data_IF_173244911596
#
_entry.id   IF_173244911596
#
_cell.length_a   1.000
_cell.length_b   1.000
_cell.length_c   1.000
_cell.angle_alpha   90.00
_cell.angle_beta   90.00
_cell.angle_gamma   90.00
#
_symmetry.space_group_name_H-M   'P 1'
#
loop_
_entity.id
_entity.type
_entity.pdbx_description
1 polymer ?
#
# COMPACT_ATOMS: atom_id res chain seq x y z
N UNK A 1 32.94 6.94 -13.14
CA UNK A 1 32.73 6.00 -11.85
C UNK A 1 33.83 4.93 -11.95
N UNK A 2 34.63 4.86 -10.86
CA UNK A 2 35.73 3.93 -10.87
C UNK A 2 35.30 2.60 -10.70
N UNK A 3 36.46 1.65 -11.26
CA UNK A 3 36.27 -0.12 -11.04
C UNK A 3 36.05 -0.04 -9.69
N UNK A 4 36.48 0.97 -8.72
CA UNK A 4 36.12 0.16 -7.23
C UNK A 4 34.50 0.70 -6.75
N UNK A 5 33.93 1.69 -7.38
CA UNK A 5 32.18 2.19 -7.30
C UNK A 5 31.79 1.01 -7.94
N UNK A 6 32.12 0.66 -9.11
CA UNK A 6 31.21 -0.64 -9.84
C UNK A 6 31.25 -2.04 -8.92
N UNK A 7 32.73 -2.06 -8.31
CA UNK A 7 32.77 -3.30 -7.00
C UNK A 7 31.51 -3.30 -5.78
N UNK A 8 31.45 -1.69 -5.34
CA UNK A 8 30.65 -1.58 -4.80
C UNK A 8 29.51 -1.96 -4.57
N UNK A 9 28.86 -1.66 -5.92
CA UNK A 9 27.36 -1.61 -6.12
C UNK A 9 27.06 -3.63 -6.72
N UNK A 10 27.88 -3.92 -7.54
CA UNK A 10 28.05 -5.43 -7.58
C UNK A 10 27.62 -5.82 -6.26
N UNK A 11 28.70 -6.12 -4.73
CA UNK A 11 28.18 -6.53 -3.94
C UNK A 11 27.07 -6.32 -3.07
N UNK A 12 26.86 -4.95 -3.28
CA UNK A 12 24.92 -4.56 -2.71
C UNK A 12 23.88 -5.23 -3.69
N UNK A 13 24.28 -4.96 -5.00
CA UNK A 13 23.53 -5.89 -5.37
C UNK A 13 23.13 -7.85 -5.10
N UNK A 14 23.76 -8.04 -5.07
CA UNK A 14 24.07 -9.54 -4.48
C UNK A 14 23.68 -9.45 -3.02
N UNK A 15 23.69 -8.70 -1.77
CA UNK A 15 23.49 -8.55 -0.84
C UNK A 15 21.73 -8.60 -0.38
N UNK A 16 21.05 -7.68 -1.87
CA UNK A 16 20.08 -7.22 -1.94
C UNK A 16 19.28 -8.70 -2.91
N UNK A 17 19.40 -9.56 -3.56
CA UNK A 17 19.35 -10.49 -4.29
C UNK A 17 19.24 -11.62 -3.34
N UNK A 18 20.00 -11.94 -2.22
CA UNK A 18 19.70 -13.09 -0.96
C UNK A 18 19.21 -12.48 -0.16
N UNK A 19 18.39 -11.00 -0.18
CA UNK A 19 17.75 -10.67 0.77
C UNK A 19 16.42 -10.75 0.30
N UNK A 20 16.10 -10.74 -1.19
CA UNK A 20 14.65 -10.75 -1.96
C UNK A 20 14.37 -12.40 -2.23
N UNK A 21 15.74 -13.16 -2.52
CA UNK A 21 15.24 -14.76 -1.78
C UNK A 21 14.81 -15.08 -0.65
N UNK A 22 14.85 -14.62 0.12
CA UNK A 22 14.55 -15.21 2.02
C UNK A 22 13.16 -14.27 1.85
N UNK A 23 13.13 -13.26 1.46
CA UNK A 23 11.74 -12.37 1.84
C UNK A 23 10.49 -13.37 0.67
N UNK A 24 10.95 -13.59 -0.63
CA UNK A 24 10.33 -14.48 -1.42
C UNK A 24 10.14 -16.32 -0.52
N UNK A 25 10.85 -16.79 0.42
CA UNK A 25 10.55 -17.32 1.09
C UNK A 25 9.34 -17.86 1.89
N UNK A 26 9.72 -16.37 2.40
CA UNK A 26 8.50 -16.43 3.41
C UNK A 26 7.40 -16.10 2.97
N UNK A 27 7.24 -14.84 1.43
CA UNK A 27 6.04 -15.01 1.24
C UNK A 27 5.46 -16.19 0.02
N UNK A 28 6.42 -16.91 -0.51
CA UNK A 28 5.67 -17.85 -0.84
C UNK A 28 5.62 -17.22 -2.66
N UNK A 29 6.03 -16.31 -2.91
CA UNK A 29 5.82 -15.73 -4.29
C UNK A 29 7.19 -14.40 -4.62
N UNK A 30 7.66 -14.02 -5.72
CA UNK A 30 8.78 -13.50 -5.64
C UNK A 30 8.72 -11.90 -5.23
N UNK A 31 9.42 -11.27 -4.77
CA UNK A 31 9.93 -9.83 -3.69
C UNK A 31 9.66 -8.80 -4.54
N UNK A 32 8.77 -8.88 -5.56
CA UNK A 32 8.54 -7.99 -6.40
C UNK A 32 8.05 -6.76 -5.53
N UNK A 33 8.03 -5.20 -5.35
CA UNK A 33 7.46 -4.82 -4.70
C UNK A 33 5.31 -4.79 -4.39
N UNK A 34 4.62 -5.40 -5.42
CA UNK A 34 3.00 -5.56 -5.42
C UNK A 34 2.74 -6.92 -4.42
N UNK A 35 3.74 -7.90 -4.42
CA UNK A 35 3.64 -9.47 -3.96
C UNK A 35 3.83 -8.96 -2.29
N UNK A 36 4.74 -8.27 -1.99
CA UNK A 36 4.98 -8.16 -0.83
C UNK A 36 4.08 -7.02 -0.02
N UNK A 37 3.73 -6.14 -0.61
CA UNK A 37 2.19 -5.51 -0.17
C UNK A 37 1.28 -6.61 -0.20
N UNK A 38 1.07 -6.66 -0.75
CA UNK A 38 -0.65 -7.39 -0.92
C UNK A 38 -0.14 -8.68 0.55
N UNK A 39 0.74 -9.15 0.32
CA UNK A 39 1.18 -10.31 1.22
C UNK A 39 0.55 -10.03 2.67
N UNK A 40 1.66 -8.91 2.83
CA UNK A 40 1.51 -8.05 4.24
C UNK A 40 -0.16 -8.11 4.53
N UNK A 41 -0.70 -7.01 3.36
CA UNK A 41 -1.94 -6.34 3.44
C UNK A 41 -2.69 -8.17 4.57
N UNK A 42 -2.70 -8.88 3.53
CA UNK A 42 -3.02 -10.32 3.45
C UNK A 42 -3.36 -10.68 5.20
N UNK A 43 -1.70 -10.40 5.59
CA UNK A 43 -1.96 -11.25 6.77
C UNK A 43 -2.77 -10.01 8.10
N UNK A 44 -2.42 -8.13 7.91
CA UNK A 44 -2.62 -8.02 8.39
C UNK A 44 -3.67 -7.26 8.86
N UNK A 45 -4.88 -7.57 7.79
CA UNK A 45 -6.03 -7.28 7.62
C UNK A 45 -6.62 -8.45 7.49
N UNK A 46 -6.73 -9.68 7.35
CA UNK A 46 -7.18 -11.03 7.11
C UNK A 46 -7.95 -10.81 5.96
N UNK A 47 -7.09 -10.81 4.79
CA UNK A 47 -7.19 -10.81 3.70
C UNK A 47 -7.53 -12.19 2.36
N UNK A 48 -8.03 -12.57 1.99
CA UNK A 48 -8.09 -13.99 0.69
C UNK A 48 -7.33 -13.22 -0.59
N UNK A 49 -6.32 -13.46 -0.47
CA UNK A 49 -5.69 -13.07 -1.80
C UNK A 49 -6.89 -13.27 -3.14
N UNK A 50 -6.53 -12.74 -4.49
CA UNK A 50 -7.16 -13.75 -5.96
C UNK A 50 -5.84 -14.75 -5.79
N UNK A 51 -6.12 -15.55 -6.54
CA UNK A 51 -4.89 -16.27 -6.85
C UNK A 51 -4.48 -16.23 -8.60
N UNK A 52 -4.84 -15.42 -9.18
CA UNK A 52 -4.75 -14.56 -10.64
C UNK A 52 -5.10 -12.96 -10.29
N UNK A 53 -3.72 -12.61 -10.60
CA UNK A 53 -3.54 -11.27 -10.71
C UNK A 53 -4.89 -10.72 -11.54
N UNK A 54 -5.72 -10.24 -11.16
CA UNK A 54 -6.94 -9.08 -11.56
C UNK A 54 -6.70 -7.80 -11.42
N UNK A 55 -6.73 -7.20 -12.45
CA UNK A 55 -5.78 -5.43 -12.12
C UNK A 55 -7.16 -4.79 -11.55
N UNK A 56 -8.42 -4.94 -11.04
CA UNK A 56 -8.99 -4.52 -10.15
C UNK A 56 -9.21 -4.97 -9.07
N UNK A 57 -8.92 -6.07 -8.51
CA UNK A 57 -9.50 -6.69 -7.36
C UNK A 57 -8.47 -7.46 -6.74
N UNK A 58 -7.60 -7.13 -5.73
CA UNK A 58 -6.46 -8.09 -5.60
C UNK A 58 -6.97 -9.09 -4.51
N UNK A 59 -8.10 -8.86 -3.80
CA UNK A 59 -8.73 -9.86 -2.98
C UNK A 59 -9.78 -9.94 -2.11
N UNK A 60 -10.47 -10.08 -0.94
CA UNK A 60 -11.78 -9.93 -0.44
C UNK A 60 -11.16 -10.10 1.79
N UNK A 61 -11.77 -9.25 2.07
CA UNK A 61 -11.70 -9.77 3.32
C UNK A 61 -12.47 -10.74 4.04
N UNK A 62 -11.57 -11.32 5.02
CA UNK A 62 -12.60 -12.73 5.48
C UNK A 62 -13.44 -12.44 6.54
N UNK A 63 -13.30 -11.61 7.39
CA UNK A 63 -13.51 -11.29 8.64
C UNK A 63 -13.37 -9.38 9.12
N UNK A 64 -14.22 -9.50 10.01
CA UNK A 64 -14.36 -8.00 10.81
C UNK A 64 -15.02 -7.21 10.05
N UNK A 65 -15.32 -6.22 9.52
CA UNK A 65 -16.13 -5.16 9.26
C UNK A 65 -16.31 -4.87 8.22
N UNK A 66 -15.76 -5.54 7.47
CA UNK A 66 -15.66 -5.71 6.06
C UNK A 66 -15.40 -6.64 5.16
N UNK A 67 -15.95 -8.24 5.98
CA UNK A 67 -15.98 -9.07 5.31
C UNK A 67 -16.56 -9.31 3.96
N UNK A 68 -16.75 -9.84 3.49
CA UNK A 68 -17.07 -10.31 1.91
C UNK A 68 -16.47 -9.13 1.12
N UNK A 69 -16.51 -7.71 1.49
CA UNK A 69 -16.34 -6.84 0.52
C UNK A 69 -14.21 -6.90 -0.34
N UNK A 70 -14.65 -6.70 -1.78
CA UNK A 70 -13.27 -6.52 -2.73
C UNK A 70 -12.33 -5.62 -1.84
N UNK A 71 -11.66 -5.75 -2.17
CA UNK A 71 -10.23 -4.60 -1.80
C UNK A 71 -9.08 -4.87 -3.35
N UNK A 72 -8.80 -3.23 -3.20
CA UNK A 72 -7.13 -3.42 -4.13
C UNK A 72 -6.46 -2.83 -3.42
N UNK A 73 -5.30 -3.12 -3.17
CA UNK A 73 -3.95 -2.92 -2.36
C UNK A 73 -3.12 -2.33 -3.14
N UNK A 74 -2.74 -1.31 -2.55
CA UNK A 74 -1.63 -0.36 -3.05
C UNK A 74 -0.91 0.12 -2.17
N UNK A 75 0.42 -0.04 -3.02
CA UNK A 75 1.43 0.49 -1.59
C UNK A 75 2.28 1.61 -2.36
N UNK A 76 2.77 2.85 -1.82
CA UNK A 76 3.50 3.66 -1.97
C UNK A 76 4.07 4.06 -0.90
N UNK A 77 5.76 4.00 -1.86
CA UNK A 77 6.95 4.39 -0.65
C UNK A 77 6.82 5.78 -0.05
N UNK A 78 6.04 6.61 -1.06
CA UNK A 78 5.56 8.25 -0.33
C UNK A 78 4.34 8.40 -0.70
N UNK A 79 3.03 9.03 0.14
CA UNK A 79 2.00 9.84 -0.06
C UNK A 79 2.26 11.09 -0.76
N UNK A 80 1.97 11.11 -2.42
CA UNK A 80 2.10 12.11 -2.79
C UNK A 80 0.62 12.67 -3.31
N UNK A 81 -0.60 12.69 -2.64
CA UNK A 81 -1.36 12.93 -2.55
C UNK A 81 -1.85 12.29 -4.60
N UNK A 82 -1.57 10.83 -4.80
CA UNK A 82 -1.88 10.12 -5.95
C UNK A 82 -2.57 9.05 -5.35
N UNK A 83 -3.32 8.56 -6.71
CA UNK A 83 -4.24 7.15 -6.16
C UNK A 83 -4.06 6.31 -7.32
N UNK A 84 -3.76 5.15 -7.71
CA UNK A 84 -3.74 4.91 -9.07
C UNK A 84 -5.10 3.94 -8.74
N UNK A 85 -6.63 4.46 -9.72
CA UNK A 85 -7.66 4.22 -9.42
C UNK A 85 -7.97 3.55 -10.93
N UNK A 86 -8.96 2.70 -10.65
CA UNK A 86 -9.64 2.20 -11.69
C UNK A 86 -11.47 2.63 -11.83
N UNK A 87 -11.80 2.23 -12.85
CA UNK A 87 -13.67 2.20 -13.04
C UNK A 87 -14.31 0.87 -12.52
N UNK A 88 -13.58 -0.47 -12.13
CA UNK A 88 -14.43 -1.22 -11.58
C UNK A 88 -15.42 -1.31 -10.71
N UNK A 89 -16.80 -1.06 -11.02
CA UNK A 89 -18.14 -1.61 -10.52
C UNK A 89 -18.28 -2.24 -9.17
N UNK A 90 -17.61 -3.02 -9.17
CA UNK A 90 -17.08 -4.44 -7.89
C UNK A 90 -16.25 -4.08 -7.26
N UNK A 91 -15.50 -3.38 -7.28
CA UNK A 91 -14.50 -3.11 -6.33
C UNK A 91 -14.92 -1.90 -5.00
N UNK A 92 -14.98 -2.72 -3.99
CA UNK A 92 -15.71 -2.01 -2.76
C UNK A 92 -14.35 -0.98 -2.06
N UNK A 93 -13.12 -1.35 -2.23
CA UNK A 93 -12.35 -0.25 -1.38
C UNK A 93 -10.70 -0.56 -1.84
N UNK A 94 -10.12 0.75 -1.80
CA UNK A 94 -8.71 0.78 -1.94
C UNK A 94 -8.18 0.61 -0.37
N UNK A 95 -7.17 -0.56 -0.20
CA UNK A 95 -6.26 -0.08 0.58
C UNK A 95 -4.94 -0.09 0.57
N UNK A 96 -4.39 1.48 1.25
CA UNK A 96 -3.52 1.64 0.19
C UNK A 96 -2.53 2.35 1.50
N UNK A 97 -1.54 1.49 1.57
CA UNK A 97 -0.17 1.42 2.38
C UNK A 97 0.94 2.79 2.29
N UNK A 98 1.10 3.33 2.85
CA UNK A 98 2.29 4.42 2.33
C UNK A 98 3.38 5.08 3.28
N UNK A 99 4.49 5.18 2.59
CA UNK A 99 5.88 5.46 3.72
C UNK A 99 4.93 7.01 4.27
N UNK A 100 6.21 7.91 4.47
CA UNK A 100 6.04 9.50 4.84
C UNK A 100 4.95 10.01 3.96
N UNK A 101 4.29 11.19 4.76
CA UNK A 101 3.65 11.87 3.95
C UNK A 101 4.34 12.91 3.49
N UNK A 102 4.04 13.97 2.30
CA UNK A 102 4.64 15.55 1.82
C UNK A 102 5.82 15.08 0.88
N UNK A 103 6.09 16.47 0.88
CA UNK A 103 7.20 17.16 -0.72
C UNK A 103 8.84 16.52 -0.52
N UNK A 104 9.30 16.74 0.97
CA UNK A 104 10.54 16.13 1.83
C UNK A 104 11.22 15.32 -0.07
N UNK A 105 12.63 16.18 -0.46
CA UNK A 105 13.06 15.93 -1.53
C UNK A 105 14.49 14.39 -0.89
N UNK A 106 13.76 13.78 0.25
CA UNK A 106 14.91 12.70 0.88
C UNK A 106 15.12 11.52 -0.33
N UNK A 107 16.59 12.06 -0.85
CA UNK A 107 17.12 11.16 -1.69
C UNK A 107 16.96 9.55 -1.86
N UNK A 108 16.65 9.36 -0.51
CA UNK A 108 16.33 7.63 -0.15
C UNK A 108 15.21 7.82 0.14
N UNK A 109 14.15 7.17 -0.61
CA UNK A 109 13.05 6.24 -0.16
C UNK A 109 12.81 4.96 0.48
N UNK A 110 12.79 4.51 1.79
CA UNK A 110 13.15 3.17 2.39
C UNK A 110 11.82 2.84 2.19
N UNK A 111 11.65 1.22 1.85
CA UNK A 111 10.84 0.61 2.07
C UNK A 111 9.91 0.59 3.25
N UNK A 112 8.53 1.25 3.54
CA UNK A 112 8.02 1.04 4.34
C UNK A 112 6.73 1.05 4.69
N UNK A 113 5.75 1.30 5.47
CA UNK A 113 4.49 1.44 6.03
C UNK A 113 4.34 2.52 7.22
N UNK A 114 4.46 3.41 6.96
CA UNK A 114 4.30 4.65 8.13
C UNK A 114 2.72 5.46 8.40
N UNK A 115 1.50 4.81 7.04
CA UNK A 115 0.22 5.21 7.14
C UNK A 115 -0.26 4.14 6.15
N UNK A 116 -2.06 4.37 6.92
CA UNK A 116 -3.11 3.40 6.43
C UNK A 116 -4.17 4.20 6.26
N UNK A 117 -4.80 3.72 4.63
CA UNK A 117 -5.90 4.39 4.48
C UNK A 117 -6.57 3.78 4.05
N UNK A 118 -7.83 3.91 4.29
CA UNK A 118 -8.76 2.69 3.69
C UNK A 118 -10.05 3.85 2.54
N UNK A 119 -10.12 3.93 1.39
CA UNK A 119 -10.88 4.51 0.81
C UNK A 119 -12.27 3.43 0.23
N UNK A 120 -13.34 4.33 0.59
CA UNK A 120 -14.73 3.57 -0.35
C UNK A 120 -14.22 3.66 -1.54
N UNK A 121 -14.29 3.06 -2.51
CA UNK A 121 -13.81 3.38 -4.12
C UNK A 121 -14.90 3.52 -4.93
N UNK A 122 -16.44 3.50 -4.51
CA UNK A 122 -17.32 3.97 -5.97
C UNK A 122 -17.53 5.27 -4.94
N UNK A 123 -17.46 5.26 -3.47
CA UNK A 123 -18.00 6.78 -3.45
C UNK A 123 -16.92 8.16 -3.29
N UNK A 124 -15.64 7.57 -3.58
CA UNK A 124 -14.76 8.35 -3.84
C UNK A 124 -14.26 8.46 -5.95
N UNK A 125 -15.07 7.46 -6.69
CA UNK A 125 -15.01 7.58 -7.78
C UNK A 125 -16.64 8.69 -8.27
N UNK A 126 -17.34 8.27 -7.82
CA UNK A 126 -18.65 9.35 -8.10
C UNK A 126 -18.19 10.78 -7.95
N UNK A 127 -17.71 10.97 -6.26
CA UNK A 127 -17.26 12.34 -6.61
C UNK A 127 -16.33 12.95 -6.83
N UNK A 128 -15.37 12.21 -7.40
CA UNK A 128 -14.17 12.94 -8.36
C UNK A 128 -14.66 13.00 -9.61
N UNK A 129 -15.49 12.20 -10.15
CA UNK A 129 -16.24 12.08 -11.63
C UNK A 129 -17.13 13.04 -11.51
N UNK A 130 -17.76 13.86 -10.47
CA UNK A 130 -18.75 14.55 -10.74
C UNK A 130 -18.14 16.20 -10.85
N UNK A 131 -16.64 16.06 -10.29
CA UNK A 131 -15.61 17.05 -10.31
C UNK A 131 -15.52 17.14 -11.43
N UNK A 132 -15.34 16.88 -12.26
CA UNK A 132 -14.66 16.32 -14.14
C UNK A 132 -13.07 16.22 -13.99
N UNK A 133 -12.19 15.38 -12.91
CA UNK A 133 -10.84 15.10 -12.87
C UNK A 133 -11.15 13.81 -13.56
N UNK A 134 -9.87 13.45 -14.30
CA UNK A 134 -9.37 12.30 -15.33
C UNK A 134 -8.98 11.22 -14.01
N UNK A 135 -9.89 10.25 -14.04
CA UNK A 135 -9.27 9.20 -13.42
C UNK A 135 -9.20 7.70 -13.71
N UNK A 136 -8.19 7.57 -13.23
CA UNK A 136 -7.46 6.07 -13.91
C UNK A 136 -6.18 6.44 -12.77
N UNK A 137 -4.60 6.01 -13.43
CA UNK A 137 -3.44 5.73 -12.75
C UNK A 137 -3.24 7.20 -12.40
N UNK A 138 -2.23 7.20 -11.30
CA UNK A 138 -1.67 8.42 -10.51
C UNK A 138 -3.25 9.63 -10.76
N UNK A 139 -4.24 9.32 -10.40
CA UNK A 139 -5.65 9.95 -10.01
C UNK A 139 -4.81 11.09 -8.77
N UNK A 140 -5.15 12.54 -8.86
CA UNK A 140 -5.29 13.74 -7.75
C UNK A 140 -6.09 13.47 -6.70
N UNK A 141 -6.41 13.16 -5.64
CA UNK A 141 -6.94 13.17 -4.87
C UNK A 141 -6.80 14.26 -3.57
N UNK A 142 -8.15 15.24 -3.20
CA UNK A 142 -7.28 15.96 -2.66
C UNK A 142 -7.26 16.08 -0.71
N UNK A 143 -6.17 16.34 -0.24
CA UNK A 143 -5.93 15.80 1.01
C UNK A 143 -7.02 15.82 2.00
N UNK A 144 -8.04 16.63 2.17
CA UNK A 144 -9.15 15.91 2.77
C UNK A 144 -9.72 14.89 2.56
N UNK A 145 -9.49 14.05 1.60
CA UNK A 145 -10.16 12.63 1.31
C UNK A 145 -8.81 11.79 1.83
N UNK A 146 -8.32 12.00 1.86
CA UNK A 146 -6.62 11.06 2.75
C UNK A 146 -7.16 11.21 3.97
N UNK A 147 -7.20 12.82 4.77
CA UNK A 147 -7.26 12.79 6.05
C UNK A 147 -8.57 12.19 6.37
N UNK A 148 -9.75 12.01 5.77
CA UNK A 148 -10.57 11.18 5.81
C UNK A 148 -10.65 9.63 6.23
N UNK A 149 -10.41 8.93 5.23
CA UNK A 149 -9.87 7.47 4.66
C UNK A 149 -8.36 7.24 5.93
N UNK A 150 -7.26 8.09 6.77
CA UNK A 150 -6.72 7.24 7.34
C UNK A 150 -7.16 6.65 8.68
N UNK A 151 -6.74 5.65 8.48
CA UNK A 151 -6.92 4.10 9.16
C UNK A 151 -5.10 3.96 10.71
N UNK A 152 -4.42 3.98 10.10
CA UNK A 152 -3.33 4.17 10.59
C UNK A 152 -2.41 5.10 10.44
N UNK A 153 -1.45 6.04 11.17
CA UNK A 153 -1.91 5.98 12.29
C UNK A 153 -2.74 7.27 13.31
N UNK A 154 -3.19 7.98 12.71
CA UNK A 154 -4.52 8.27 13.64
C UNK A 154 -5.95 7.69 12.94
N UNK A 155 -6.44 7.02 13.77
CA UNK A 155 -7.55 6.29 13.04
C UNK A 155 -8.63 7.51 13.06
N UNK A 156 -8.86 8.34 11.94
CA UNK A 156 -10.24 9.40 11.53
C UNK A 156 -10.93 8.49 10.91
N UNK A 157 -10.91 7.35 10.64
CA UNK A 157 -12.15 6.63 9.38
C UNK A 157 -12.59 5.47 10.85
N UNK A 158 -13.60 6.02 11.39
CA UNK A 158 -14.34 5.37 12.35
C UNK A 158 -14.86 4.43 12.48
N UNK A 159 -15.04 4.38 10.73
CA UNK A 159 -15.80 2.98 10.60
C UNK A 159 -14.98 1.90 10.51
N UNK A 160 -13.24 2.06 10.39
CA UNK A 160 -12.78 0.82 10.19
C UNK A 160 -11.45 0.88 11.29
N UNK A 161 -12.04 0.43 12.87
CA UNK A 161 -11.01 0.83 14.10
C UNK A 161 -9.99 -0.54 13.63
N UNK A 162 -8.81 -0.26 13.83
CA UNK A 162 -7.78 -1.25 13.56
C UNK A 162 -7.87 -2.16 15.35
N UNK A 163 -7.54 -3.26 15.18
CA UNK A 163 -7.56 -4.09 16.37
C UNK A 163 -6.17 -3.12 17.16
N UNK A 164 -5.53 -3.98 18.27
CA UNK A 164 -4.48 -3.57 19.19
C UNK A 164 -3.16 -4.13 18.30
N UNK A 165 -3.80 -5.61 17.55
CA UNK A 165 -2.85 -6.61 17.01
C UNK A 165 -2.49 -6.20 15.80
N UNK A 166 -3.31 -5.78 15.03
CA UNK A 166 -3.15 -5.12 13.25
C UNK A 166 -2.53 -3.63 13.50
N UNK A 167 -2.52 -2.56 14.72
CA UNK A 167 -1.62 -1.46 14.94
C UNK A 167 -0.13 -2.49 15.29
N UNK A 168 -0.13 -3.37 16.25
CA UNK A 168 1.42 -3.59 16.69
C UNK A 168 1.90 -4.13 15.71
N UNK A 169 1.50 -5.05 14.34
CA UNK A 169 2.03 -5.46 13.32
C UNK A 169 2.27 -4.42 12.42
N UNK A 170 1.54 -3.65 12.00
CA UNK A 170 2.01 -2.19 11.23
C UNK A 170 2.99 -1.48 11.93
N UNK A 171 3.23 -1.39 12.61
CA UNK A 171 4.67 -1.00 13.57
C UNK A 171 5.84 -1.52 13.14
N UNK A 172 5.73 -2.44 13.15
CA UNK A 172 7.12 -3.65 12.69
C UNK A 172 7.72 -3.10 11.35
N UNK A 173 6.35 -2.19 10.56
CA UNK A 173 7.20 -1.87 9.28
C UNK A 173 7.42 -0.52 8.76
N UNK A 174 7.42 0.39 9.99
CA UNK A 174 7.86 1.51 10.22
C UNK A 174 9.38 1.98 9.85
N UNK A 175 9.63 2.97 9.23
CA UNK A 175 11.30 3.12 9.00
C UNK A 175 11.51 3.69 10.68
N UNK A 176 12.74 2.90 10.87
CA UNK A 176 13.74 3.61 11.60
C UNK A 176 13.84 5.00 11.89
N UNK A 177 13.92 5.64 13.09
CA UNK A 177 13.46 7.33 12.67
C UNK A 177 15.17 7.58 12.39
N UNK A 178 16.01 8.12 11.56
CA UNK A 178 17.16 8.69 11.29
C UNK A 178 17.31 9.58 12.30
#
# INVERSE_FOLDING_TARGET
MSSAEIKAIAMLLRARNAIDERIADVVGRPAAHGHLSDWIAAQVFDIALEPTADRAIDGYFRTGPLAGRSVNIKHYPRNQGLLDMTDAEDLDTYLVLTGPRGTSAAAHRPWSIEHVYLFDAQGLYDTLHSEMRRIGVATSIPSRYWDQAEIHPVSRNANFPLSAEQTAALEEFRADAV
#
